data_IF_117100675594
#
_entry.id   IF_117100675594
#
_cell.length_a   1.000
_cell.length_b   1.000
_cell.length_c   1.000
_cell.angle_alpha   90.00
_cell.angle_beta   90.00
_cell.angle_gamma   90.00
#
_symmetry.space_group_name_H-M   'P 1'
#
loop_
_entity.id
_entity.type
_entity.pdbx_description
1 polymer ?
#
# COMPACT_ATOMS: atom_id res chain seq x y z
N UNK A 1 -10.48 -17.74 -22.00
CA UNK A 1 -10.26 -16.02 -22.12
C UNK A 1 -8.63 -15.88 -23.48
N UNK A 2 -8.68 -14.50 -23.92
CA UNK A 2 -7.87 -14.73 -24.84
C UNK A 2 -7.38 -13.01 -25.10
N UNK A 3 -6.60 -12.57 -25.52
CA UNK A 3 -6.22 -11.29 -26.12
C UNK A 3 -7.34 -10.62 -26.49
N UNK A 4 -7.87 -9.48 -26.34
CA UNK A 4 -8.50 -8.80 -27.05
C UNK A 4 -8.33 -7.32 -27.26
N UNK A 5 -7.35 -6.78 -26.51
CA UNK A 5 -6.86 -5.10 -27.10
C UNK A 5 -5.62 -5.22 -26.53
N UNK A 6 -4.60 -3.94 -26.72
CA UNK A 6 -4.13 -2.83 -26.47
C UNK A 6 -4.16 -1.62 -26.21
N UNK A 7 -4.14 -1.66 -25.08
CA UNK A 7 -4.15 -0.59 -24.04
C UNK A 7 -2.65 0.52 -24.17
N UNK A 8 -2.86 1.85 -24.51
CA UNK A 8 -1.92 2.64 -23.99
C UNK A 8 -2.17 3.78 -23.34
N UNK A 9 -1.39 4.11 -22.23
CA UNK A 9 -1.77 5.11 -21.23
C UNK A 9 -0.53 5.91 -21.14
N UNK A 10 -0.55 7.17 -21.50
CA UNK A 10 0.89 8.41 -21.42
C UNK A 10 0.34 9.22 -20.09
N UNK A 11 1.60 9.21 -19.21
CA UNK A 11 1.61 9.87 -18.21
C UNK A 11 2.64 11.06 -17.79
N UNK A 12 2.26 12.07 -17.91
CA UNK A 12 3.15 13.44 -17.75
C UNK A 12 3.41 13.72 -16.63
N UNK A 13 4.81 13.87 -15.67
CA UNK A 13 4.78 13.95 -14.43
C UNK A 13 5.30 15.24 -14.71
N UNK A 14 5.23 16.33 -14.35
CA UNK A 14 6.03 17.98 -14.03
C UNK A 14 6.74 17.76 -11.96
N UNK A 15 7.88 18.30 -12.23
CA UNK A 15 8.56 17.69 -11.30
C UNK A 15 9.27 19.48 -11.28
N UNK A 16 8.95 20.49 -10.33
CA UNK A 16 9.11 22.06 -10.41
C UNK A 16 9.20 22.34 -12.21
N UNK A 17 10.30 22.62 -12.55
CA UNK A 17 10.15 23.32 -14.17
C UNK A 17 10.54 21.84 -15.34
N UNK A 18 11.03 21.02 -14.33
CA UNK A 18 11.42 19.70 -15.62
C UNK A 18 9.64 18.73 -15.46
N UNK A 19 9.44 18.60 -16.80
CA UNK A 19 7.96 17.78 -17.58
C UNK A 19 8.60 16.58 -18.10
N UNK A 20 8.24 15.78 -17.63
CA UNK A 20 8.55 13.74 -18.50
C UNK A 20 7.47 13.40 -18.77
N UNK A 21 7.64 12.53 -19.79
CA UNK A 21 6.25 11.76 -20.11
C UNK A 21 6.91 10.34 -20.53
N UNK A 22 5.46 9.84 -19.98
CA UNK A 22 6.05 8.39 -20.05
C UNK A 22 4.89 7.53 -20.75
N UNK A 23 5.97 6.49 -21.60
CA UNK A 23 4.58 5.38 -22.50
C UNK A 23 4.22 4.41 -21.51
N UNK A 24 3.27 3.34 -21.63
CA UNK A 24 3.08 2.39 -21.10
C UNK A 24 2.12 1.41 -21.70
N UNK A 25 1.71 0.40 -22.25
CA UNK A 25 1.47 -0.49 -22.91
C UNK A 25 0.54 -1.55 -22.46
N UNK A 26 -0.40 -2.23 -22.20
CA UNK A 26 -1.12 -2.92 -21.48
C UNK A 26 -1.73 -4.27 -22.87
N UNK A 27 -1.36 -5.04 -22.32
CA UNK A 27 -1.88 -6.18 -23.08
C UNK A 27 -3.56 -6.74 -22.57
N UNK A 28 -4.54 -6.11 -22.76
CA UNK A 28 -6.28 -6.43 -22.29
C UNK A 28 -7.26 -7.81 -22.73
N UNK A 29 -7.79 -8.43 -22.22
CA UNK A 29 -8.51 -9.16 -22.32
C UNK A 29 -9.92 -9.06 -22.60
N UNK A 30 -9.93 -7.34 -21.94
CA UNK A 30 -11.53 -6.92 -22.58
C UNK A 30 -10.96 -5.75 -23.59
N UNK A 31 -12.28 -4.88 -23.93
CA UNK A 31 -12.26 -3.45 -24.82
C UNK A 31 -12.73 -2.34 -24.05
N UNK A 32 -13.51 -2.65 -22.99
CA UNK A 32 -14.47 -1.37 -22.56
C UNK A 32 -13.18 -0.65 -21.65
N UNK A 33 -13.28 0.60 -22.16
CA UNK A 33 -12.12 1.56 -22.15
C UNK A 33 -12.37 2.37 -20.85
N UNK A 34 -13.36 2.72 -20.10
CA UNK A 34 -14.09 3.20 -18.70
C UNK A 34 -12.99 1.80 -17.77
N UNK A 35 -13.36 0.56 -17.77
CA UNK A 35 -12.72 -0.29 -16.84
C UNK A 35 -11.52 -0.01 -17.15
N UNK A 36 -10.85 -0.44 -18.64
CA UNK A 36 -9.63 0.18 -18.30
C UNK A 36 -8.84 0.59 -17.86
N UNK A 37 -9.35 2.27 -18.07
CA UNK A 37 -8.73 3.47 -17.27
C UNK A 37 -8.61 3.24 -15.37
N UNK A 38 -9.92 2.64 -14.87
CA UNK A 38 -10.08 2.33 -13.70
C UNK A 38 -9.59 1.56 -13.06
N UNK A 39 -8.72 0.01 -13.95
CA UNK A 39 -7.64 -0.79 -13.71
C UNK A 39 -6.35 -0.28 -13.84
N UNK A 40 -6.39 0.41 -14.47
CA UNK A 40 -4.79 1.13 -14.87
C UNK A 40 -4.36 2.25 -13.52
N UNK A 41 -5.79 2.57 -12.90
CA UNK A 41 -5.49 3.72 -11.75
C UNK A 41 -5.49 3.13 -10.69
N UNK A 42 -6.22 2.12 -10.45
CA UNK A 42 -6.22 0.88 -9.03
C UNK A 42 -4.79 0.21 -9.25
N UNK A 43 -4.49 -0.30 -10.29
CA UNK A 43 -3.08 -1.08 -10.21
C UNK A 43 -2.12 0.02 -9.81
N UNK A 44 -1.96 1.70 -9.88
CA UNK A 44 -1.11 2.65 -9.76
C UNK A 44 -1.45 3.06 -8.13
N UNK A 45 -2.42 2.59 -7.98
CA UNK A 45 -2.61 3.13 -6.27
C UNK A 45 -2.11 1.84 -5.45
N UNK A 46 -2.11 0.48 -5.75
CA UNK A 46 -1.16 -0.47 -5.24
C UNK A 46 0.37 -0.09 -4.73
N UNK A 47 0.84 0.57 -5.86
CA UNK A 47 2.32 1.25 -6.06
C UNK A 47 2.31 2.17 -4.87
N UNK A 48 1.54 3.02 -4.53
CA UNK A 48 1.34 4.25 -4.14
C UNK A 48 0.92 4.05 -2.75
N UNK A 49 0.23 3.34 -2.50
CA UNK A 49 -0.41 2.99 -1.13
C UNK A 49 -0.42 2.21 -0.02
N UNK A 50 0.60 1.08 -1.15
CA UNK A 50 1.31 0.19 0.06
C UNK A 50 2.92 -0.05 -0.24
N UNK A 51 3.24 0.03 -1.76
CA UNK A 51 4.60 -0.27 -2.25
C UNK A 51 5.34 0.88 -1.15
N UNK A 52 5.15 2.02 -1.91
CA UNK A 52 5.61 3.09 -1.34
C UNK A 52 5.67 3.29 0.76
N UNK A 53 4.58 2.98 1.05
CA UNK A 53 4.48 3.09 2.97
C UNK A 53 5.93 1.68 3.40
N UNK A 54 5.33 0.74 2.69
CA UNK A 54 6.23 -0.52 3.15
C UNK A 54 7.89 0.06 3.11
N UNK A 55 8.37 0.61 1.80
CA UNK A 55 9.33 0.91 1.72
C UNK A 55 10.07 1.82 2.49
N UNK A 56 9.26 2.85 2.66
CA UNK A 56 9.51 4.44 3.31
C UNK A 56 9.63 4.30 4.79
N UNK A 57 8.14 3.78 5.30
CA UNK A 57 7.73 3.89 6.66
C UNK A 57 8.04 2.36 7.36
N UNK A 58 8.12 0.96 6.66
CA UNK A 58 8.54 0.34 6.71
C UNK A 58 9.88 -0.12 6.89
N UNK A 59 10.99 0.62 6.11
CA UNK A 59 12.20 0.22 5.66
C UNK A 59 12.50 -0.78 5.17
N UNK A 60 11.45 -1.56 3.98
CA UNK A 60 11.56 -2.26 3.60
C UNK A 60 12.79 -2.60 2.61
N UNK A 61 13.12 -1.82 1.30
CA UNK A 61 14.20 -1.25 1.28
C UNK A 61 15.39 -1.33 1.68
N UNK A 62 15.34 -1.07 2.85
CA UNK A 62 16.78 -0.66 4.02
C UNK A 62 16.98 -2.17 4.79
N UNK A 63 16.32 -3.17 4.47
CA UNK A 63 16.26 -4.46 5.14
C UNK A 63 17.15 -5.21 4.58
N UNK A 64 18.44 -5.42 5.54
CA UNK A 64 19.34 -6.82 5.19
C UNK A 64 19.10 -8.13 5.29
N UNK A 65 18.22 -8.33 6.04
CA UNK A 65 17.76 -9.92 5.87
C UNK A 65 17.83 -10.70 5.33
N UNK A 66 18.93 -11.73 5.21
CA UNK A 66 18.53 -12.75 3.81
C UNK A 66 18.80 -13.95 3.63
N UNK A 67 18.78 -13.97 5.12
CA UNK A 67 18.78 -15.83 5.57
C UNK A 67 17.41 -16.72 5.59
N UNK A 68 17.25 -17.74 4.93
CA UNK A 68 16.11 -18.78 4.43
C UNK A 68 14.96 -18.04 4.39
N UNK A 69 13.86 -18.20 4.73
CA UNK A 69 12.57 -17.26 4.85
C UNK A 69 12.61 -15.84 4.91
N UNK A 70 13.19 -15.39 5.60
CA UNK A 70 13.53 -14.18 6.30
C UNK A 70 12.74 -13.16 5.58
N UNK A 71 13.29 -12.95 4.28
CA UNK A 71 12.54 -12.10 3.64
C UNK A 71 11.38 -11.87 3.61
N UNK A 72 10.84 -12.97 2.97
CA UNK A 72 9.20 -13.34 2.42
C UNK A 72 8.36 -13.26 3.78
N UNK A 73 9.10 -13.79 5.16
CA UNK A 73 7.95 -13.51 6.50
C UNK A 73 8.19 -12.11 6.86
N UNK A 74 8.75 -11.43 6.67
CA UNK A 74 9.34 -10.16 7.32
C UNK A 74 7.59 -8.89 6.28
N UNK A 75 8.20 -9.78 4.84
CA UNK A 75 7.48 -8.75 4.04
C UNK A 75 5.88 -8.63 4.09
N UNK A 76 5.66 -10.53 4.80
CA UNK A 76 3.98 -10.65 4.95
C UNK A 76 3.80 -9.87 6.42
N UNK A 77 4.32 -10.24 7.52
CA UNK A 77 3.89 -9.40 8.80
C UNK A 77 3.97 -7.79 8.52
N UNK A 78 4.58 -6.94 7.77
CA UNK A 78 4.29 -5.72 7.39
C UNK A 78 3.19 -5.13 6.34
N UNK A 79 3.18 -6.43 5.82
CA UNK A 79 1.67 -6.10 5.07
C UNK A 79 0.48 -6.32 5.87
N UNK A 80 0.84 -7.15 6.80
CA UNK A 80 -0.12 -7.63 7.76
C UNK A 80 -0.30 -5.96 8.83
N UNK A 81 0.63 -5.91 9.11
CA UNK A 81 1.11 -4.27 10.02
C UNK A 81 0.25 -3.49 9.44
N UNK A 82 0.82 -3.01 8.31
CA UNK A 82 0.12 -2.59 7.31
C UNK A 82 -1.38 -1.88 7.36
N UNK A 83 -2.07 -3.22 7.21
CA UNK A 83 -4.03 -3.47 6.62
C UNK A 83 -4.25 -2.94 7.94
N UNK A 84 -3.57 -3.61 9.14
CA UNK A 84 -4.28 -3.37 10.50
C UNK A 84 -4.44 -1.73 10.71
N UNK A 85 -2.92 -1.18 10.51
CA UNK A 85 -2.89 0.38 10.69
C UNK A 85 -3.94 1.40 10.22
N UNK A 86 -3.88 0.89 8.64
CA UNK A 86 -4.99 1.54 7.94
C UNK A 86 -6.44 1.56 7.87
N UNK A 87 -7.15 0.42 8.41
CA UNK A 87 -8.17 0.19 8.64
C UNK A 87 -8.55 0.25 10.28
N UNK A 88 -7.47 -0.08 10.99
CA UNK A 88 -8.01 0.26 12.64
C UNK A 88 -7.55 1.06 13.15
N UNK A 89 -8.14 2.46 13.79
CA UNK A 89 -7.06 3.26 14.15
C UNK A 89 -8.09 4.67 14.11
N UNK A 90 -7.51 5.77 14.61
CA UNK A 90 -8.48 7.09 14.25
C UNK A 90 -7.66 7.68 12.99
N UNK A 91 -8.89 8.25 12.37
CA UNK A 91 -9.01 8.64 10.76
C UNK A 91 -8.25 9.70 10.57
N UNK A 92 -7.39 10.61 12.13
CA UNK A 92 -6.95 12.15 12.01
C UNK A 92 -5.33 11.78 11.92
N UNK A 93 -5.07 10.43 12.56
CA UNK A 93 -3.63 10.17 12.53
C UNK A 93 -2.63 10.07 11.35
N UNK A 94 -1.97 10.22 11.23
CA UNK A 94 -0.86 9.99 10.26
C UNK A 94 -0.43 8.39 10.65
N UNK A 95 0.61 7.31 9.20
CA UNK A 95 0.12 5.88 9.59
C UNK A 95 1.66 6.21 10.32
N UNK A 96 3.03 6.91 10.64
CA UNK A 96 4.07 6.95 11.24
C UNK A 96 3.54 7.00 12.70
N UNK A 97 2.27 8.27 13.00
CA UNK A 97 1.99 8.09 14.58
C UNK A 97 1.22 7.35 14.79
N UNK A 98 0.36 5.82 13.99
CA UNK A 98 -0.35 5.17 14.27
C UNK A 98 1.06 4.18 14.58
N UNK A 99 2.00 3.99 13.94
CA UNK A 99 2.81 3.13 14.02
C UNK A 99 3.31 3.29 15.74
N UNK A 100 3.44 4.72 15.83
CA UNK A 100 4.83 4.63 17.32
C UNK A 100 3.76 4.66 18.13
N UNK A 101 2.34 4.89 18.45
CA UNK A 101 1.01 4.62 19.37
C UNK A 101 1.24 3.30 19.57
N UNK A 102 1.28 2.29 18.63
CA UNK A 102 1.22 0.92 18.82
C UNK A 102 2.52 0.27 19.14
N UNK A 103 3.37 0.70 18.72
CA UNK A 103 4.79 0.25 19.82
C UNK A 103 4.55 0.96 21.05
N UNK A 104 4.03 2.20 21.52
CA UNK A 104 4.27 3.10 23.21
C UNK A 104 2.80 2.55 23.94
N UNK A 105 1.51 2.03 23.17
CA UNK A 105 0.51 1.85 24.13
C UNK A 105 -0.05 0.89 23.52
N UNK A 106 0.07 -0.45 24.72
CA UNK A 106 -0.34 -1.78 25.09
C UNK A 106 -1.51 -1.89 24.52
N UNK A 107 -2.43 -1.00 25.23
CA UNK A 107 -4.08 -0.63 25.13
C UNK A 107 -4.56 -0.95 23.81
N UNK A 108 -3.72 -0.17 23.05
CA UNK A 108 -4.06 0.48 21.66
C UNK A 108 -3.34 -0.71 20.59
N UNK A 109 -2.23 -1.24 20.99
CA UNK A 109 -1.80 -1.92 20.26
C UNK A 109 -2.66 -3.73 20.05
N UNK A 110 -2.98 -3.86 21.54
CA UNK A 110 -3.87 -5.04 21.56
C UNK A 110 -5.11 -4.81 21.04
N UNK A 111 -6.02 -3.87 21.38
CA UNK A 111 -6.79 -3.05 19.95
C UNK A 111 -7.14 -3.72 18.71
N UNK A 112 -5.89 -3.07 18.46
CA UNK A 112 -5.12 -3.08 16.80
C UNK A 112 -5.27 -4.68 16.13
N UNK A 113 -4.44 -5.42 17.23
CA UNK A 113 -4.20 -6.72 16.79
C UNK A 113 -5.81 -7.41 17.52
N UNK A 114 -6.39 -7.82 17.88
CA UNK A 114 -7.88 -8.43 18.69
C UNK A 114 -9.17 -7.86 18.09
N UNK A 115 -9.29 -7.08 17.62
CA UNK A 115 -10.61 -5.93 17.44
C UNK A 115 -11.30 -5.71 19.15
N UNK A 116 -10.54 -5.79 20.10
CA UNK A 116 -11.02 -5.62 21.79
C UNK A 116 -10.95 -4.17 21.61
N UNK A 117 -12.61 -3.35 21.58
CA UNK A 117 -12.89 -2.32 21.43
C UNK A 117 -12.84 -2.04 23.55
N UNK A 118 -12.53 -1.80 24.18
CA UNK A 118 -12.46 -1.74 25.75
C UNK A 118 -13.75 -1.76 26.24
N UNK A 119 -14.48 -2.58 26.29
CA UNK A 119 -15.93 -2.39 26.90
C UNK A 119 -15.68 -2.01 28.26
N UNK A 120 -14.91 -0.42 28.62
CA UNK A 120 -15.60 -0.16 29.99
C UNK A 120 -15.79 1.28 29.73
N UNK A 121 -17.10 2.17 29.56
CA UNK A 121 -17.87 2.87 30.19
C UNK A 121 -19.20 2.95 29.97
N UNK A 122 -19.62 2.18 30.64
CA UNK A 122 -21.32 2.49 31.26
C UNK A 122 -21.25 2.84 33.14
#
# INVERSE_FOLDING_TARGET
>A
AGLKAVGRVESTRLIGDHSSTETREFLCSFTDLPRFAAAVRQHWSIENQQHWILDVQFGEDACRTRRDHSAQNLALLRRMALNLLQHNGPPKDSLRQRKLRAALNDNYRMELLLGEHNRKTI
#
